data_IF_440970775268
#
_entry.id   IF_440970775268
#
_cell.length_a   1.000
_cell.length_b   1.000
_cell.length_c   1.000
_cell.angle_alpha   90.00
_cell.angle_beta   90.00
_cell.angle_gamma   90.00
#
_symmetry.space_group_name_H-M   'P 1'
#
loop_
_entity.id
_entity.type
_entity.pdbx_description
1 polymer ?
2 non-polymer ?
3 non-polymer ?
4 water ?
#
# COMPACT_ATOMS: atom_id res chain seq x y z
N UNK A 5 15.29 -5.35 -26.33
CA UNK A 5 14.36 -4.74 -27.38
C UNK A 5 13.49 -3.54 -27.06
N UNK A 6 12.36 -3.63 -26.32
CA UNK A 6 11.52 -2.46 -26.00
C UNK A 6 11.44 -2.22 -24.47
N UNK A 7 11.58 -0.96 -24.07
CA UNK A 7 11.44 -0.56 -22.63
C UNK A 7 10.32 0.49 -22.58
N UNK A 8 9.40 0.32 -21.63
CA UNK A 8 8.36 1.26 -21.34
C UNK A 8 8.77 2.05 -20.06
N UNK A 9 8.80 3.35 -20.12
CA UNK A 9 9.13 4.20 -18.94
C UNK A 9 8.02 5.19 -18.71
N UNK A 10 7.20 4.94 -17.70
CA UNK A 10 6.20 5.97 -17.30
C UNK A 10 6.86 7.06 -16.56
N UNK A 11 6.32 8.28 -16.66
CA UNK A 11 6.98 9.45 -16.15
C UNK A 11 8.33 9.70 -16.86
N UNK A 12 8.29 9.54 -18.20
CA UNK A 12 9.48 9.71 -19.06
C UNK A 12 9.83 11.13 -19.43
N UNK A 13 9.08 12.11 -18.99
CA UNK A 13 9.29 13.52 -19.38
C UNK A 13 10.32 14.34 -18.65
N UNK A 14 10.74 13.87 -17.50
CA UNK A 14 11.68 14.56 -16.67
C UNK A 14 12.21 13.56 -15.55
N UNK A 15 13.23 14.04 -14.81
CA UNK A 15 13.60 13.38 -13.55
C UNK A 15 14.20 12.02 -13.75
N UNK A 16 13.88 11.17 -12.77
CA UNK A 16 14.37 9.80 -12.77
C UNK A 16 13.96 9.06 -14.05
N UNK A 17 12.69 9.22 -14.49
CA UNK A 17 12.25 8.52 -15.65
C UNK A 17 13.04 8.92 -16.91
N UNK A 18 13.24 10.23 -17.10
CA UNK A 18 14.02 10.71 -18.25
C UNK A 18 15.44 10.16 -18.18
N UNK A 19 16.06 10.17 -17.01
CA UNK A 19 17.43 9.69 -16.90
C UNK A 19 17.51 8.17 -17.17
N UNK A 20 16.49 7.46 -16.71
CA UNK A 20 16.41 6.02 -16.92
C UNK A 20 16.25 5.69 -18.43
N UNK A 21 15.36 6.45 -19.10
CA UNK A 21 15.15 6.31 -20.54
C UNK A 21 16.45 6.56 -21.31
N UNK A 22 17.21 7.55 -20.93
CA UNK A 22 18.51 7.85 -21.60
C UNK A 22 19.45 6.63 -21.48
N UNK A 23 19.56 6.09 -20.26
CA UNK A 23 20.46 5.00 -20.06
C UNK A 23 19.98 3.75 -20.75
N UNK A 24 18.68 3.47 -20.78
CA UNK A 24 18.18 2.31 -21.47
C UNK A 24 18.42 2.46 -23.00
N UNK A 25 18.25 3.65 -23.52
CA UNK A 25 18.45 3.89 -24.98
C UNK A 25 19.98 3.70 -25.31
N UNK A 26 20.85 4.06 -24.37
CA UNK A 26 22.32 3.84 -24.53
C UNK A 26 22.66 2.40 -24.63
N UNK A 27 21.86 1.56 -23.99
CA UNK A 27 22.01 0.10 -23.98
C UNK A 27 21.38 -0.58 -25.19
N UNK A 28 20.71 0.19 -26.05
CA UNK A 28 20.11 -0.32 -27.27
C UNK A 28 18.62 -0.55 -27.28
N UNK A 29 17.91 -0.29 -26.16
CA UNK A 29 16.50 -0.44 -26.14
C UNK A 29 15.75 0.59 -26.97
N UNK A 30 14.67 0.16 -27.61
CA UNK A 30 13.67 1.07 -28.16
C UNK A 30 12.83 1.55 -26.94
N UNK A 31 12.86 2.81 -26.63
CA UNK A 31 12.17 3.35 -25.43
C UNK A 31 10.84 3.99 -25.78
N UNK A 32 9.78 3.64 -25.06
CA UNK A 32 8.51 4.34 -25.08
C UNK A 32 8.42 5.22 -23.84
N UNK A 33 8.32 6.53 -24.04
CA UNK A 33 8.19 7.49 -22.91
C UNK A 33 6.70 7.78 -22.70
N UNK A 34 6.15 7.64 -21.51
CA UNK A 34 4.71 7.88 -21.28
C UNK A 34 4.58 8.90 -20.20
N UNK A 35 3.75 9.91 -20.44
CA UNK A 35 3.35 10.88 -19.41
C UNK A 35 2.20 11.77 -19.99
N UNK A 36 1.81 12.79 -19.26
CA UNK A 36 0.70 13.67 -19.74
C UNK A 36 1.16 14.67 -20.78
N UNK A 37 2.42 14.90 -20.96
CA UNK A 37 2.92 16.15 -21.61
C UNK A 37 3.58 15.85 -22.93
N UNK A 38 2.85 15.93 -24.05
CA UNK A 38 3.35 15.52 -25.39
C UNK A 38 4.53 16.35 -25.74
N UNK A 39 4.51 17.68 -25.45
CA UNK A 39 5.69 18.43 -25.86
C UNK A 39 6.99 18.09 -25.11
N UNK A 40 6.88 17.86 -23.80
CA UNK A 40 8.05 17.53 -23.02
C UNK A 40 8.51 16.07 -23.35
N UNK A 41 7.57 15.21 -23.60
CA UNK A 41 7.92 13.87 -24.06
C UNK A 41 8.71 13.93 -25.36
N UNK A 42 8.25 14.74 -26.30
CA UNK A 42 9.05 14.87 -27.54
C UNK A 42 10.42 15.48 -27.36
N UNK A 43 10.57 16.42 -26.42
CA UNK A 43 11.86 16.98 -26.10
C UNK A 43 12.83 15.91 -25.58
N UNK A 44 12.37 15.06 -24.66
CA UNK A 44 13.24 13.99 -24.17
C UNK A 44 13.54 12.96 -25.26
N UNK A 45 12.50 12.59 -26.01
CA UNK A 45 12.71 11.64 -27.10
C UNK A 45 13.87 12.04 -28.05
N UNK A 46 13.96 13.34 -28.35
CA UNK A 46 15.01 13.85 -29.24
C UNK A 46 16.34 13.73 -28.63
N UNK A 47 16.48 13.58 -27.29
CA UNK A 47 17.74 13.43 -26.60
C UNK A 47 18.14 11.97 -26.40
N UNK A 48 17.25 11.03 -26.68
CA UNK A 48 17.57 9.62 -26.48
C UNK A 48 18.62 9.11 -27.45
N UNK A 49 19.69 8.51 -26.93
CA UNK A 49 20.65 7.88 -27.86
C UNK A 49 20.07 6.88 -28.83
N UNK A 50 20.67 6.82 -30.01
CA UNK A 50 20.43 5.78 -31.00
C UNK A 50 21.80 5.13 -31.27
N UNK A 51 21.93 3.86 -30.91
CA UNK A 51 23.24 3.21 -30.84
C UNK A 51 23.28 1.89 -31.64
N UNK A 52 22.18 1.47 -32.19
CA UNK A 52 21.96 0.13 -32.81
C UNK A 52 21.16 0.33 -34.08
N UNK A 53 21.44 -0.43 -35.14
CA UNK A 53 20.65 -0.37 -36.39
C UNK A 53 19.21 -0.71 -36.13
N UNK A 54 18.29 0.12 -36.66
CA UNK A 54 16.89 -0.18 -36.60
C UNK A 54 16.20 0.33 -35.28
N UNK A 55 17.01 0.88 -34.39
CA UNK A 55 16.48 1.32 -33.04
C UNK A 55 15.55 2.50 -33.26
N UNK A 56 14.43 2.59 -32.50
CA UNK A 56 13.38 3.55 -32.66
C UNK A 56 12.76 3.84 -31.28
N UNK A 57 12.40 5.08 -31.07
CA UNK A 57 11.77 5.52 -29.80
C UNK A 57 10.37 6.07 -30.06
N UNK A 58 9.53 6.08 -29.00
CA UNK A 58 8.14 6.40 -29.12
C UNK A 58 7.71 7.21 -27.93
N UNK A 59 6.63 7.96 -28.13
CA UNK A 59 5.96 8.63 -26.96
C UNK A 59 4.54 8.09 -26.82
N UNK A 60 3.98 8.28 -25.61
CA UNK A 60 2.65 7.75 -25.31
C UNK A 60 2.03 8.76 -24.35
N UNK A 61 0.97 9.48 -24.81
CA UNK A 61 0.30 10.47 -23.99
C UNK A 61 -0.71 9.70 -23.09
N UNK A 62 -0.40 9.66 -21.79
CA UNK A 62 -1.08 8.79 -20.83
C UNK A 62 -1.23 9.55 -19.52
N UNK A 63 -2.47 9.64 -19.02
CA UNK A 63 -2.71 10.25 -17.74
C UNK A 63 -3.06 9.16 -16.73
N UNK A 64 -2.10 8.90 -15.80
CA UNK A 64 -2.27 7.85 -14.82
C UNK A 64 -3.26 8.09 -13.71
N UNK A 65 -3.87 9.29 -13.72
CA UNK A 65 -5.06 9.47 -12.87
C UNK A 65 -6.24 8.71 -13.43
N UNK A 66 -6.15 8.26 -14.70
CA UNK A 66 -7.20 7.47 -15.38
C UNK A 66 -6.82 6.05 -15.39
N UNK A 67 -7.25 5.34 -14.33
CA UNK A 67 -6.87 3.93 -14.13
C UNK A 67 -7.37 3.04 -15.24
N UNK A 68 -8.59 3.30 -15.75
CA UNK A 68 -9.04 2.43 -16.92
C UNK A 68 -8.23 2.63 -18.21
N UNK A 69 -7.68 3.80 -18.43
CA UNK A 69 -6.76 4.01 -19.55
C UNK A 69 -5.50 3.12 -19.41
N UNK A 70 -4.99 3.09 -18.19
CA UNK A 70 -3.85 2.21 -17.89
C UNK A 70 -4.16 0.76 -18.16
N UNK A 71 -5.33 0.32 -17.64
CA UNK A 71 -5.69 -1.04 -17.71
C UNK A 71 -5.84 -1.58 -19.17
N UNK A 72 -6.21 -0.68 -20.06
CA UNK A 72 -6.39 -1.09 -21.43
C UNK A 72 -5.25 -0.65 -22.34
N UNK A 73 -4.13 -0.16 -21.81
CA UNK A 73 -3.04 0.40 -22.66
C UNK A 73 -3.58 1.39 -23.69
N UNK A 74 -4.52 2.21 -23.24
CA UNK A 74 -5.21 3.16 -24.09
C UNK A 74 -4.23 4.14 -24.74
N UNK A 75 -4.19 4.13 -26.09
CA UNK A 75 -3.35 5.06 -26.81
C UNK A 75 -1.89 4.59 -26.96
N UNK A 76 -1.56 3.40 -26.46
CA UNK A 76 -0.17 2.98 -26.47
C UNK A 76 0.34 2.77 -27.95
N UNK A 77 1.62 3.01 -28.19
CA UNK A 77 2.10 2.87 -29.62
C UNK A 77 2.37 1.40 -29.94
N UNK A 78 2.54 0.53 -28.93
CA UNK A 78 2.86 -0.87 -29.07
C UNK A 78 1.99 -1.63 -28.13
N UNK A 79 1.66 -2.88 -28.46
CA UNK A 79 0.96 -3.67 -27.44
C UNK A 79 1.85 -4.03 -26.24
N UNK A 80 1.19 -4.37 -25.12
CA UNK A 80 1.93 -4.62 -23.84
C UNK A 80 2.96 -5.71 -23.99
N UNK A 81 2.63 -6.72 -24.78
CA UNK A 81 3.53 -7.82 -24.94
C UNK A 81 4.82 -7.47 -25.66
N UNK A 82 4.92 -6.29 -26.27
CA UNK A 82 6.13 -5.97 -26.95
C UNK A 82 7.26 -5.59 -25.97
N UNK A 83 6.92 -5.29 -24.73
CA UNK A 83 7.92 -4.74 -23.76
C UNK A 83 8.69 -5.85 -23.08
N UNK A 84 9.97 -5.60 -22.91
CA UNK A 84 10.92 -6.46 -22.27
C UNK A 84 11.34 -5.88 -20.92
N UNK A 85 11.18 -4.54 -20.77
CA UNK A 85 11.47 -3.80 -19.52
C UNK A 85 10.33 -2.81 -19.33
N UNK A 86 9.77 -2.80 -18.10
CA UNK A 86 8.72 -1.86 -17.71
C UNK A 86 9.22 -1.10 -16.47
N UNK A 87 9.53 0.19 -16.60
CA UNK A 87 9.94 1.03 -15.52
C UNK A 87 8.69 1.85 -15.13
N UNK A 88 8.11 1.48 -13.98
CA UNK A 88 6.86 2.13 -13.45
C UNK A 88 7.40 3.26 -12.63
N UNK A 89 7.62 4.40 -13.22
CA UNK A 89 8.29 5.52 -12.60
C UNK A 89 7.40 6.68 -12.25
N UNK A 90 6.33 6.91 -12.99
CA UNK A 90 5.49 8.08 -12.71
C UNK A 90 5.00 8.06 -11.24
N UNK A 91 4.94 9.26 -10.68
CA UNK A 91 4.41 9.38 -9.37
C UNK A 91 4.25 10.85 -9.02
N UNK A 92 3.43 11.07 -8.02
CA UNK A 92 3.20 12.39 -7.46
C UNK A 92 3.32 12.35 -5.95
N UNK A 93 3.83 13.46 -5.42
CA UNK A 93 4.02 13.60 -3.92
C UNK A 93 3.05 14.63 -3.37
N UNK A 94 2.73 14.51 -2.10
CA UNK A 94 1.86 15.49 -1.46
C UNK A 94 2.25 15.50 0.01
N UNK A 95 2.37 16.71 0.59
CA UNK A 95 2.75 16.95 1.99
C UNK A 95 1.58 17.63 2.72
N UNK A 96 1.15 17.09 3.87
CA UNK A 96 0.00 17.67 4.59
C UNK A 96 -0.01 17.01 5.95
N UNK A 97 -0.45 17.75 6.98
CA UNK A 97 -1.02 17.02 8.12
C UNK A 97 -2.09 16.09 7.68
N UNK A 98 -2.09 14.85 8.19
CA UNK A 98 -3.03 13.84 7.73
C UNK A 98 -4.52 14.33 7.94
N UNK A 99 -4.74 14.94 9.11
CA UNK A 99 -6.05 15.43 9.50
C UNK A 99 -6.66 16.37 8.49
N UNK A 100 -5.85 17.05 7.74
CA UNK A 100 -6.33 18.08 6.85
C UNK A 100 -6.08 17.79 5.38
N UNK A 101 -5.67 16.57 5.04
CA UNK A 101 -5.28 16.33 3.65
C UNK A 101 -6.59 16.15 2.83
N UNK A 102 -6.82 17.03 1.82
CA UNK A 102 -8.02 16.95 1.00
C UNK A 102 -8.31 15.59 0.42
N UNK A 103 -9.51 15.07 0.59
CA UNK A 103 -9.87 13.74 0.16
C UNK A 103 -9.67 13.50 -1.36
N UNK A 104 -10.10 14.45 -2.19
CA UNK A 104 -9.91 14.22 -3.66
C UNK A 104 -8.41 14.12 -4.02
N UNK A 105 -7.61 14.96 -3.40
CA UNK A 105 -6.19 15.03 -3.61
C UNK A 105 -5.51 13.69 -3.24
N UNK A 106 -5.82 13.17 -2.04
CA UNK A 106 -5.03 11.96 -1.60
C UNK A 106 -5.57 10.76 -2.33
N UNK A 107 -6.86 10.71 -2.72
CA UNK A 107 -7.40 9.66 -3.51
C UNK A 107 -6.74 9.68 -4.95
N UNK A 108 -6.57 10.85 -5.51
CA UNK A 108 -5.94 10.96 -6.83
C UNK A 108 -4.46 10.48 -6.72
N UNK A 109 -3.80 10.82 -5.61
CA UNK A 109 -2.43 10.35 -5.38
C UNK A 109 -2.39 8.81 -5.41
N UNK A 110 -3.29 8.18 -4.69
CA UNK A 110 -3.35 6.67 -4.69
C UNK A 110 -3.59 6.13 -6.08
N UNK A 111 -4.47 6.78 -6.87
CA UNK A 111 -4.71 6.34 -8.23
C UNK A 111 -3.45 6.41 -9.07
N UNK A 112 -2.72 7.51 -9.01
CA UNK A 112 -1.55 7.68 -9.85
C UNK A 112 -0.41 6.75 -9.41
N UNK A 113 -0.20 6.69 -8.10
CA UNK A 113 0.99 6.00 -7.55
C UNK A 113 0.84 4.49 -7.40
N UNK A 114 -0.36 4.02 -7.15
CA UNK A 114 -0.64 2.63 -6.85
C UNK A 114 -1.58 1.93 -7.82
N UNK A 115 -2.78 2.49 -8.00
CA UNK A 115 -3.80 1.78 -8.78
C UNK A 115 -3.34 1.69 -10.29
N UNK A 116 -2.85 2.78 -10.87
CA UNK A 116 -2.36 2.70 -12.28
C UNK A 116 -1.17 1.75 -12.49
N UNK A 117 -0.17 1.76 -11.60
CA UNK A 117 0.83 0.69 -11.70
C UNK A 117 0.31 -0.72 -11.62
N UNK A 118 -0.69 -0.94 -10.77
CA UNK A 118 -1.30 -2.26 -10.69
C UNK A 118 -1.98 -2.59 -12.06
N UNK A 119 -2.73 -1.63 -12.57
CA UNK A 119 -3.45 -1.79 -13.83
C UNK A 119 -2.50 -2.03 -15.01
N UNK A 120 -1.39 -1.31 -15.08
CA UNK A 120 -0.42 -1.49 -16.18
C UNK A 120 0.20 -2.87 -16.06
N UNK A 121 0.49 -3.30 -14.82
CA UNK A 121 1.04 -4.58 -14.56
C UNK A 121 0.13 -5.70 -14.99
N UNK A 122 -1.13 -5.60 -14.64
CA UNK A 122 -2.12 -6.62 -15.01
C UNK A 122 -2.19 -6.72 -16.56
N UNK A 123 -2.14 -5.60 -17.22
CA UNK A 123 -2.27 -5.55 -18.72
C UNK A 123 -1.07 -6.27 -19.28
N UNK A 124 0.12 -5.98 -18.80
CA UNK A 124 1.34 -6.65 -19.26
C UNK A 124 1.27 -8.14 -19.01
N UNK A 125 0.87 -8.56 -17.82
CA UNK A 125 0.82 -9.98 -17.45
C UNK A 125 -0.19 -10.72 -18.37
N UNK A 126 -1.29 -10.10 -18.60
CA UNK A 126 -2.34 -10.72 -19.44
C UNK A 126 -1.84 -10.90 -20.88
N UNK A 127 -1.03 -9.97 -21.42
CA UNK A 127 -0.66 -10.00 -22.83
C UNK A 127 0.57 -10.75 -23.10
N UNK A 128 1.42 -10.97 -22.12
CA UNK A 128 2.77 -11.48 -22.45
C UNK A 128 3.00 -12.91 -22.84
N UNK A 129 4.01 -13.07 -23.69
CA UNK A 129 4.39 -14.41 -24.11
C UNK A 129 5.30 -14.90 -22.98
N UNK A 130 5.03 -16.06 -22.36
CA UNK A 130 5.94 -16.63 -21.32
C UNK A 130 7.38 -16.66 -21.89
N UNK A 131 8.30 -16.29 -21.04
CA UNK A 131 9.57 -15.81 -21.56
C UNK A 131 10.66 -16.85 -21.51
N UNK A 132 11.44 -16.93 -22.57
CA UNK A 132 12.70 -17.61 -22.68
C UNK A 132 13.70 -17.23 -21.62
N UNK A 133 14.68 -18.09 -21.48
CA UNK A 133 15.55 -18.13 -20.33
C UNK A 133 16.47 -16.92 -20.25
N UNK A 134 17.08 -16.54 -21.38
CA UNK A 134 18.00 -15.43 -21.37
C UNK A 134 17.32 -14.12 -21.69
N UNK A 135 15.96 -14.11 -21.79
CA UNK A 135 15.22 -12.87 -22.00
C UNK A 135 13.94 -12.80 -21.08
N UNK A 136 14.20 -12.80 -19.77
CA UNK A 136 13.05 -12.47 -18.87
C UNK A 136 12.49 -11.06 -19.09
N UNK A 137 11.22 -10.86 -18.78
CA UNK A 137 10.61 -9.56 -18.70
C UNK A 137 10.98 -8.99 -17.32
N UNK A 138 11.49 -7.74 -17.28
CA UNK A 138 11.84 -7.10 -15.99
C UNK A 138 10.84 -5.99 -15.74
N UNK A 139 10.19 -6.07 -14.59
CA UNK A 139 9.24 -5.03 -14.11
C UNK A 139 9.95 -4.37 -12.90
N UNK A 140 10.08 -3.05 -12.97
CA UNK A 140 10.86 -2.27 -11.99
C UNK A 140 9.99 -1.09 -11.50
N UNK A 141 9.57 -1.15 -10.27
CA UNK A 141 8.78 -0.04 -9.67
C UNK A 141 9.71 0.96 -9.07
N UNK A 142 9.51 2.24 -9.36
CA UNK A 142 10.25 3.29 -8.60
C UNK A 142 9.34 3.63 -7.42
N UNK A 143 9.69 3.09 -6.25
CA UNK A 143 8.96 3.30 -5.00
C UNK A 143 9.56 4.46 -4.25
N UNK A 144 9.80 4.34 -2.97
CA UNK A 144 10.45 5.36 -2.13
C UNK A 144 10.88 4.78 -0.85
N UNK A 145 11.91 5.33 -0.23
CA UNK A 145 12.13 5.03 1.20
C UNK A 145 10.99 5.40 2.10
N UNK A 146 10.10 6.29 1.65
CA UNK A 146 8.93 6.60 2.46
C UNK A 146 8.03 5.43 2.68
N UNK A 147 8.11 4.46 1.78
CA UNK A 147 7.38 3.24 1.98
C UNK A 147 8.04 2.25 2.91
N UNK A 148 9.24 2.52 3.38
CA UNK A 148 9.96 1.63 4.25
C UNK A 148 10.04 2.15 5.65
N UNK A 149 9.90 3.44 5.90
CA UNK A 149 9.95 3.97 7.28
C UNK A 149 8.98 5.11 7.33
N UNK A 150 8.66 5.48 8.53
CA UNK A 150 7.72 6.56 8.73
C UNK A 150 8.27 7.96 8.76
N UNK A 151 7.71 8.78 7.89
CA UNK A 151 8.06 10.22 7.83
C UNK A 151 6.75 11.01 8.00
N UNK A 152 6.78 12.03 8.89
CA UNK A 152 5.61 12.78 9.18
C UNK A 152 5.18 13.63 7.99
N UNK A 153 3.85 13.73 7.80
CA UNK A 153 3.14 14.58 6.84
C UNK A 153 3.25 14.10 5.41
N UNK A 154 3.65 12.83 5.20
CA UNK A 154 3.55 12.20 3.86
C UNK A 154 2.87 10.85 4.01
N UNK A 155 1.82 10.81 4.83
CA UNK A 155 1.16 9.54 5.11
C UNK A 155 0.57 8.82 3.91
N UNK A 156 -0.25 9.48 3.08
CA UNK A 156 -0.86 8.77 1.99
C UNK A 156 0.19 8.45 0.89
N UNK A 157 1.14 9.34 0.65
CA UNK A 157 2.27 9.06 -0.24
C UNK A 157 2.95 7.75 0.20
N UNK A 158 3.25 7.67 1.48
CA UNK A 158 3.94 6.48 2.07
C UNK A 158 3.09 5.25 1.89
N UNK A 159 1.79 5.35 2.10
CA UNK A 159 0.86 4.24 1.88
C UNK A 159 0.95 3.80 0.42
N UNK A 160 0.97 4.72 -0.54
CA UNK A 160 1.04 4.35 -1.97
C UNK A 160 2.28 3.55 -2.29
N UNK A 161 3.39 3.96 -1.72
CA UNK A 161 4.74 3.35 -2.05
C UNK A 161 4.92 2.03 -1.30
N UNK A 162 4.47 1.93 -0.06
CA UNK A 162 4.46 0.66 0.63
C UNK A 162 3.53 -0.32 -0.05
N UNK A 163 2.40 0.17 -0.52
CA UNK A 163 1.44 -0.70 -1.21
C UNK A 163 2.04 -1.23 -2.51
N UNK A 164 2.76 -0.41 -3.25
CA UNK A 164 3.44 -0.82 -4.44
C UNK A 164 4.42 -1.95 -4.16
N UNK A 165 5.15 -1.83 -3.09
CA UNK A 165 6.11 -2.85 -2.69
C UNK A 165 5.44 -4.18 -2.27
N UNK A 166 4.26 -4.11 -1.61
CA UNK A 166 3.53 -5.33 -1.17
C UNK A 166 3.02 -6.05 -2.44
N UNK A 167 2.51 -5.27 -3.41
CA UNK A 167 2.08 -5.77 -4.74
C UNK A 167 3.23 -6.50 -5.45
N UNK A 168 4.37 -5.82 -5.45
CA UNK A 168 5.64 -6.29 -6.09
C UNK A 168 5.99 -7.66 -5.54
N UNK A 169 5.93 -7.89 -4.24
CA UNK A 169 6.42 -9.16 -3.73
C UNK A 169 5.48 -10.30 -4.14
N UNK A 170 4.18 -10.04 -4.07
CA UNK A 170 3.19 -11.05 -4.39
C UNK A 170 3.28 -11.39 -5.89
N UNK A 171 3.33 -10.40 -6.76
CA UNK A 171 3.48 -10.59 -8.25
C UNK A 171 4.77 -11.40 -8.49
N UNK A 172 5.89 -10.97 -7.85
CA UNK A 172 7.17 -11.70 -8.05
C UNK A 172 7.01 -13.20 -7.82
N UNK A 173 6.43 -13.56 -6.73
CA UNK A 173 6.24 -15.01 -6.43
C UNK A 173 5.37 -15.69 -7.51
N UNK A 174 4.30 -15.03 -7.87
CA UNK A 174 3.31 -15.52 -8.84
C UNK A 174 3.92 -15.74 -10.22
N UNK A 175 4.73 -14.81 -10.72
CA UNK A 175 5.12 -14.79 -12.17
C UNK A 175 6.56 -15.16 -12.45
N UNK A 176 7.38 -15.34 -11.42
CA UNK A 176 8.71 -15.90 -11.64
C UNK A 176 8.75 -17.16 -12.55
N UNK A 177 7.87 -18.05 -12.29
CA UNK A 177 7.93 -19.27 -13.15
C UNK A 177 7.52 -19.03 -14.61
N UNK A 178 6.88 -17.90 -14.91
CA UNK A 178 6.69 -17.45 -16.30
C UNK A 178 7.82 -16.66 -16.94
N UNK A 179 8.96 -16.53 -16.29
CA UNK A 179 10.11 -15.75 -16.76
C UNK A 179 9.91 -14.24 -16.61
N UNK A 180 9.16 -13.83 -15.60
CA UNK A 180 8.88 -12.38 -15.38
C UNK A 180 9.49 -12.09 -13.97
N UNK A 181 10.40 -11.14 -13.93
CA UNK A 181 11.09 -10.84 -12.66
C UNK A 181 10.63 -9.37 -12.25
N UNK A 182 10.43 -9.16 -10.94
CA UNK A 182 9.67 -7.99 -10.53
C UNK A 182 10.31 -7.45 -9.23
N UNK A 183 10.69 -6.21 -9.24
CA UNK A 183 11.42 -5.65 -8.12
C UNK A 183 11.08 -4.15 -7.95
N UNK A 184 11.42 -3.59 -6.74
CA UNK A 184 11.29 -2.11 -6.53
C UNK A 184 12.69 -1.50 -6.31
N UNK A 185 12.81 -0.23 -6.73
CA UNK A 185 13.93 0.57 -6.29
C UNK A 185 13.32 1.61 -5.36
N UNK A 186 13.94 1.85 -4.23
CA UNK A 186 13.42 2.78 -3.19
C UNK A 186 14.43 3.94 -3.03
N UNK A 187 14.27 4.98 -3.80
CA UNK A 187 15.20 6.16 -3.66
C UNK A 187 15.01 6.90 -2.38
N UNK A 188 16.10 7.50 -1.90
CA UNK A 188 16.06 8.62 -0.97
C UNK A 188 15.95 9.96 -1.67
N UNK A 189 16.43 11.04 -1.03
CA UNK A 189 16.28 12.39 -1.58
C UNK A 189 17.09 12.61 -2.82
N UNK A 190 16.36 12.74 -3.95
CA UNK A 190 16.89 12.81 -5.28
C UNK A 190 16.61 14.21 -5.88
N UNK A 191 17.56 14.74 -6.66
CA UNK A 191 17.44 16.10 -7.23
C UNK A 191 16.57 16.14 -8.48
N UNK A 192 15.29 16.38 -8.32
CA UNK A 192 14.31 16.47 -9.41
C UNK A 192 13.31 17.58 -9.03
N UNK A 193 12.40 17.84 -9.99
CA UNK A 193 11.36 18.85 -9.70
C UNK A 193 10.47 18.47 -8.51
N UNK A 194 10.34 17.15 -8.21
CA UNK A 194 9.60 16.73 -7.03
C UNK A 194 10.16 17.28 -5.71
N UNK A 195 11.47 17.55 -5.62
CA UNK A 195 12.10 17.99 -4.38
C UNK A 195 12.64 19.45 -4.38
N UNK A 196 12.31 20.20 -5.44
CA UNK A 196 12.88 21.54 -5.49
C UNK A 196 12.32 22.51 -4.44
N UNK A 197 11.18 22.19 -3.94
CA UNK A 197 10.55 22.88 -2.80
C UNK A 197 11.11 22.57 -1.43
N UNK A 198 11.96 21.56 -1.26
CA UNK A 198 12.10 21.10 0.12
C UNK A 198 13.48 20.86 0.26
N UNK A 199 14.19 21.98 0.54
CA UNK A 199 15.61 21.93 0.74
C UNK A 199 16.24 22.47 2.07
N UNK A 200 16.11 21.64 3.12
CA UNK A 200 17.26 21.23 3.89
C UNK A 200 17.12 19.69 3.91
N UNK A 201 18.21 18.99 3.71
CA UNK A 201 18.26 17.55 3.92
C UNK A 201 18.41 17.21 5.38
N UNK A 202 17.97 16.01 5.79
CA UNK A 202 18.38 15.45 7.06
C UNK A 202 19.84 15.18 7.08
N UNK A 203 20.31 14.81 8.26
CA UNK A 203 21.73 14.57 8.47
C UNK A 203 22.04 13.16 7.94
N UNK A 204 22.62 13.05 6.74
CA UNK A 204 22.72 11.72 6.12
C UNK A 204 24.11 11.13 6.31
N UNK A 205 24.24 9.81 6.27
CA UNK A 205 25.59 9.23 6.25
C UNK A 205 26.41 9.70 5.06
N UNK A 206 25.82 9.71 3.89
CA UNK A 206 26.42 10.25 2.68
C UNK A 206 25.75 11.55 2.40
N UNK A 207 26.56 12.63 2.44
CA UNK A 207 25.93 13.92 2.37
C UNK A 207 25.49 14.27 0.95
N UNK A 208 24.42 15.04 0.96
CA UNK A 208 24.00 15.64 -0.31
C UNK A 208 22.86 14.94 -1.02
N UNK A 209 22.46 15.53 -2.14
CA UNK A 209 21.39 15.03 -2.99
C UNK A 209 21.93 13.89 -3.86
N UNK A 210 21.02 12.97 -4.18
CA UNK A 210 21.25 11.95 -5.18
C UNK A 210 20.84 12.49 -6.56
N UNK A 211 21.65 12.22 -7.59
CA UNK A 211 21.29 12.59 -8.95
C UNK A 211 20.32 11.57 -9.58
N UNK A 212 19.36 12.02 -10.38
CA UNK A 212 18.52 11.04 -11.10
C UNK A 212 19.30 10.02 -11.89
N UNK A 213 20.49 10.34 -12.44
CA UNK A 213 21.25 9.34 -13.14
C UNK A 213 21.72 8.15 -12.25
N UNK A 214 21.88 8.40 -10.96
CA UNK A 214 22.28 7.42 -10.02
C UNK A 214 21.17 6.39 -9.83
N UNK A 215 19.91 6.85 -9.79
CA UNK A 215 18.76 5.94 -9.75
C UNK A 215 18.70 5.17 -11.04
N UNK A 216 18.98 5.86 -12.17
CA UNK A 216 18.97 5.19 -13.44
C UNK A 216 19.98 4.02 -13.54
N UNK A 217 21.13 4.15 -12.89
CA UNK A 217 22.12 3.05 -12.83
C UNK A 217 21.53 1.81 -12.15
N UNK A 218 20.72 2.02 -11.08
CA UNK A 218 20.04 0.93 -10.42
C UNK A 218 19.00 0.29 -11.35
N UNK A 219 18.30 1.11 -12.16
CA UNK A 219 17.35 0.58 -13.15
C UNK A 219 18.09 -0.36 -14.12
N UNK A 220 19.26 0.07 -14.58
CA UNK A 220 20.01 -0.72 -15.52
C UNK A 220 20.49 -2.01 -14.89
N UNK A 221 20.91 -1.97 -13.60
CA UNK A 221 21.35 -3.20 -12.91
C UNK A 221 20.21 -4.23 -12.86
N UNK A 222 18.99 -3.75 -12.58
CA UNK A 222 17.83 -4.66 -12.59
C UNK A 222 17.46 -5.14 -13.99
N UNK A 223 17.53 -4.23 -14.97
CA UNK A 223 17.15 -4.61 -16.33
C UNK A 223 18.03 -5.72 -16.89
N UNK A 224 19.31 -5.74 -16.49
CA UNK A 224 20.26 -6.76 -16.92
C UNK A 224 20.37 -7.96 -16.02
N UNK A 225 19.64 -8.00 -14.92
CA UNK A 225 19.79 -9.05 -13.94
C UNK A 225 19.09 -10.36 -14.32
N UNK A 226 19.49 -11.39 -13.59
CA UNK A 226 19.02 -12.76 -13.83
C UNK A 226 18.44 -13.48 -12.65
N UNK A 227 18.91 -13.11 -11.43
CA UNK A 227 18.62 -13.92 -10.23
C UNK A 227 18.00 -13.06 -9.07
N UNK A 228 17.42 -11.92 -9.47
CA UNK A 228 16.84 -10.98 -8.51
C UNK A 228 15.37 -10.85 -8.79
N UNK A 229 14.57 -11.13 -7.78
CA UNK A 229 13.12 -10.90 -7.85
C UNK A 229 12.53 -10.84 -6.46
N UNK A 230 11.49 -10.00 -6.34
CA UNK A 230 10.76 -9.83 -5.10
C UNK A 230 11.44 -8.89 -4.08
N UNK A 231 12.43 -8.13 -4.50
CA UNK A 231 13.22 -7.38 -3.57
C UNK A 231 13.16 -5.85 -3.76
N UNK A 232 13.81 -5.16 -2.81
CA UNK A 232 13.96 -3.72 -2.83
C UNK A 232 15.45 -3.37 -2.98
N UNK A 233 15.77 -2.50 -3.88
CA UNK A 233 17.11 -1.91 -4.04
C UNK A 233 17.03 -0.46 -3.50
N UNK A 234 17.63 -0.28 -2.32
CA UNK A 234 17.54 1.02 -1.59
C UNK A 234 18.73 1.89 -1.99
N UNK A 235 18.46 3.04 -2.59
CA UNK A 235 19.53 3.99 -3.02
C UNK A 235 19.20 5.32 -2.34
N UNK A 236 19.73 5.50 -1.14
CA UNK A 236 19.21 6.56 -0.24
C UNK A 236 20.28 7.28 0.55
N UNK A 237 21.56 7.15 0.16
CA UNK A 237 22.67 7.87 0.94
C UNK A 237 22.74 7.48 2.43
N UNK A 238 22.17 6.29 2.75
CA UNK A 238 22.09 5.86 4.11
C UNK A 238 21.00 6.41 5.03
N UNK A 239 19.99 7.07 4.46
CA UNK A 239 18.93 7.63 5.23
C UNK A 239 18.34 6.63 6.22
N UNK A 240 17.97 5.45 5.72
CA UNK A 240 17.27 4.49 6.56
C UNK A 240 18.18 3.45 7.23
N UNK A 241 19.50 3.46 7.00
CA UNK A 241 20.38 2.43 7.62
C UNK A 241 20.08 2.11 9.20
N UNK B 4 -16.21 6.79 31.25
CA UNK B 4 -16.46 5.72 30.23
C UNK B 4 -15.26 5.62 29.30
N UNK B 5 -15.04 4.49 28.71
CA UNK B 5 -14.05 4.43 27.58
C UNK B 5 -14.80 3.86 26.42
N UNK B 6 -14.47 4.28 25.18
CA UNK B 6 -15.15 3.85 24.03
C UNK B 6 -14.18 3.22 23.00
N UNK B 7 -14.57 2.11 22.45
CA UNK B 7 -13.81 1.46 21.36
C UNK B 7 -14.63 1.33 20.09
N UNK B 8 -14.08 1.67 18.94
CA UNK B 8 -14.74 1.51 17.66
C UNK B 8 -14.17 0.31 16.99
N UNK B 9 -14.96 -0.65 16.60
CA UNK B 9 -14.44 -1.81 15.88
C UNK B 9 -15.17 -1.91 14.54
N UNK B 10 -14.46 -1.64 13.43
CA UNK B 10 -15.05 -1.90 12.14
C UNK B 10 -14.96 -3.36 11.81
N UNK B 11 -15.88 -3.89 10.99
CA UNK B 11 -15.96 -5.31 10.88
C UNK B 11 -16.32 -6.03 12.17
N UNK B 12 -17.20 -5.42 12.95
CA UNK B 12 -17.61 -6.00 14.27
C UNK B 12 -18.61 -7.10 14.20
N UNK B 13 -19.12 -7.46 13.00
CA UNK B 13 -20.22 -8.48 12.90
C UNK B 13 -19.83 -9.93 12.94
N UNK B 14 -18.55 -10.24 12.81
CA UNK B 14 -18.07 -11.62 12.95
C UNK B 14 -16.50 -11.61 13.01
N UNK B 15 -15.96 -12.81 13.06
CA UNK B 15 -14.51 -13.05 12.97
C UNK B 15 -13.65 -12.30 14.02
N UNK B 16 -12.50 -11.82 13.52
CA UNK B 16 -11.55 -11.09 14.41
C UNK B 16 -12.18 -9.88 15.07
N UNK B 17 -12.98 -9.13 14.31
CA UNK B 17 -13.65 -7.99 14.91
C UNK B 17 -14.64 -8.32 16.00
N UNK B 18 -15.51 -9.29 15.77
CA UNK B 18 -16.37 -9.72 16.86
C UNK B 18 -15.64 -10.21 18.07
N UNK B 19 -14.56 -11.01 17.85
CA UNK B 19 -13.80 -11.54 18.97
C UNK B 19 -13.14 -10.38 19.74
N UNK B 20 -12.57 -9.43 19.01
CA UNK B 20 -11.96 -8.20 19.60
C UNK B 20 -12.96 -7.33 20.39
N UNK B 21 -14.15 -7.21 19.84
CA UNK B 21 -15.22 -6.51 20.51
C UNK B 21 -15.59 -7.16 21.86
N UNK B 22 -15.70 -8.48 21.88
CA UNK B 22 -16.02 -9.22 23.11
C UNK B 22 -14.96 -9.00 24.15
N UNK B 23 -13.66 -9.09 23.80
CA UNK B 23 -12.65 -8.91 24.73
C UNK B 23 -12.57 -7.46 25.21
N UNK B 24 -12.79 -6.48 24.31
CA UNK B 24 -12.76 -5.12 24.73
C UNK B 24 -13.94 -4.80 25.74
N UNK B 25 -15.08 -5.36 25.47
CA UNK B 25 -16.24 -5.16 26.37
C UNK B 25 -15.92 -5.79 27.71
N UNK B 26 -15.26 -6.97 27.75
CA UNK B 26 -14.85 -7.60 29.02
C UNK B 26 -13.92 -6.74 29.85
N UNK B 27 -13.08 -5.95 29.18
CA UNK B 27 -12.19 -4.97 29.78
C UNK B 27 -12.92 -3.68 30.20
N UNK B 28 -14.24 -3.54 29.92
CA UNK B 28 -14.94 -2.29 30.33
C UNK B 28 -15.20 -1.24 29.31
N UNK B 29 -14.75 -1.45 28.06
CA UNK B 29 -15.08 -0.49 27.05
C UNK B 29 -16.58 -0.52 26.57
N UNK B 30 -17.13 0.64 26.29
CA UNK B 30 -18.33 0.80 25.49
C UNK B 30 -17.92 0.52 24.01
N UNK B 31 -18.47 -0.45 23.40
CA UNK B 31 -18.02 -0.85 22.03
C UNK B 31 -19.04 -0.41 20.99
N UNK B 32 -18.53 0.24 19.93
CA UNK B 32 -19.33 0.54 18.76
C UNK B 32 -18.91 -0.43 17.65
N UNK B 33 -19.85 -1.24 17.18
CA UNK B 33 -19.67 -2.26 16.18
C UNK B 33 -20.08 -1.66 14.92
N UNK B 34 -19.20 -1.67 13.87
CA UNK B 34 -19.54 -0.99 12.60
C UNK B 34 -19.38 -2.02 11.48
N UNK B 35 -20.39 -2.12 10.59
CA UNK B 35 -20.36 -3.02 9.38
C UNK B 35 -21.66 -2.74 8.61
N UNK B 36 -21.83 -3.46 7.52
CA UNK B 36 -23.01 -3.28 6.68
C UNK B 36 -24.22 -4.01 7.21
N UNK B 37 -24.07 -4.95 8.12
CA UNK B 37 -25.20 -5.86 8.50
C UNK B 37 -25.80 -5.56 9.85
N UNK B 38 -26.89 -4.78 9.86
CA UNK B 38 -27.54 -4.36 11.13
C UNK B 38 -27.96 -5.55 11.97
N UNK B 39 -28.55 -6.57 11.34
CA UNK B 39 -29.01 -7.75 12.12
C UNK B 39 -27.88 -8.57 12.82
N UNK B 40 -26.78 -8.73 12.10
CA UNK B 40 -25.59 -9.39 12.62
C UNK B 40 -24.86 -8.54 13.63
N UNK B 41 -24.87 -7.22 13.45
CA UNK B 41 -24.32 -6.34 14.45
C UNK B 41 -25.08 -6.47 15.74
N UNK B 42 -26.41 -6.47 15.66
CA UNK B 42 -27.27 -6.57 16.83
C UNK B 42 -27.10 -7.86 17.56
N UNK B 43 -26.83 -8.91 16.81
CA UNK B 43 -26.57 -10.22 17.42
C UNK B 43 -25.25 -10.26 18.18
N UNK B 44 -24.22 -9.61 17.61
CA UNK B 44 -22.97 -9.48 18.35
C UNK B 44 -23.21 -8.56 19.53
N UNK B 45 -23.90 -7.46 19.35
CA UNK B 45 -24.10 -6.56 20.44
C UNK B 45 -24.73 -7.28 21.66
N UNK B 46 -25.64 -8.21 21.35
CA UNK B 46 -26.36 -8.99 22.40
C UNK B 46 -25.49 -9.94 23.22
N UNK B 47 -24.35 -10.35 22.67
CA UNK B 47 -23.35 -11.18 23.32
C UNK B 47 -22.23 -10.40 24.04
N UNK B 48 -22.12 -9.09 23.85
CA UNK B 48 -20.99 -8.37 24.44
C UNK B 48 -21.15 -8.29 25.95
N UNK B 49 -20.13 -8.68 26.69
CA UNK B 49 -20.11 -8.46 28.14
C UNK B 49 -20.47 -7.07 28.64
N UNK B 50 -21.15 -7.01 29.79
CA UNK B 50 -21.30 -5.83 30.57
C UNK B 50 -20.58 -6.07 31.93
N UNK B 51 -19.62 -5.25 32.25
CA UNK B 51 -18.79 -5.40 33.43
C UNK B 51 -18.84 -4.26 34.38
N UNK B 52 -19.60 -3.22 34.05
CA UNK B 52 -19.71 -2.05 34.91
C UNK B 52 -20.99 -1.34 34.62
N UNK B 53 -21.69 -0.86 35.68
CA UNK B 53 -22.92 -0.12 35.44
C UNK B 53 -22.65 1.14 34.62
N UNK B 54 -23.58 1.44 33.74
CA UNK B 54 -23.45 2.59 32.88
C UNK B 54 -22.82 2.19 31.54
N UNK B 55 -22.18 1.03 31.48
CA UNK B 55 -21.52 0.57 30.23
C UNK B 55 -22.58 0.29 29.23
N UNK B 56 -22.33 0.61 27.96
CA UNK B 56 -23.31 0.38 26.91
C UNK B 56 -22.61 0.26 25.56
N UNK B 57 -23.26 -0.49 24.68
CA UNK B 57 -22.71 -0.81 23.35
C UNK B 57 -23.57 -0.18 22.26
N UNK B 58 -23.03 -0.03 21.05
CA UNK B 58 -23.70 0.64 19.95
C UNK B 58 -23.42 -0.05 18.66
N UNK B 59 -24.33 0.19 17.71
CA UNK B 59 -24.11 -0.29 16.35
C UNK B 59 -24.01 0.91 15.43
N UNK B 60 -23.28 0.72 14.30
CA UNK B 60 -23.07 1.74 13.31
C UNK B 60 -23.15 1.07 11.94
N UNK B 61 -24.21 1.34 11.19
CA UNK B 61 -24.40 0.79 9.87
C UNK B 61 -23.52 1.63 8.90
N UNK B 62 -22.45 0.99 8.37
CA UNK B 62 -21.39 1.73 7.66
C UNK B 62 -20.90 0.81 6.50
N UNK B 63 -20.98 1.30 5.27
CA UNK B 63 -20.42 0.53 4.11
C UNK B 63 -19.06 1.11 3.75
N UNK B 64 -18.02 0.36 4.08
CA UNK B 64 -16.65 0.90 3.83
C UNK B 64 -16.23 0.93 2.37
N UNK B 65 -17.07 0.45 1.49
CA UNK B 65 -16.83 0.79 0.07
C UNK B 65 -17.08 2.25 -0.23
N UNK B 66 -17.74 2.94 0.70
CA UNK B 66 -18.08 4.37 0.53
C UNK B 66 -17.16 5.22 1.34
N UNK B 67 -16.10 5.66 0.69
CA UNK B 67 -15.00 6.37 1.35
C UNK B 67 -15.42 7.71 1.93
N UNK B 68 -16.37 8.41 1.25
CA UNK B 68 -16.85 9.68 1.77
C UNK B 68 -17.70 9.52 3.08
N UNK B 69 -18.41 8.43 3.19
CA UNK B 69 -19.11 8.12 4.46
C UNK B 69 -18.16 7.94 5.63
N UNK B 70 -17.05 7.20 5.34
CA UNK B 70 -16.00 7.05 6.34
C UNK B 70 -15.42 8.36 6.74
N UNK B 71 -15.09 9.17 5.76
CA UNK B 71 -14.46 10.39 6.04
C UNK B 71 -15.27 11.38 6.94
N UNK B 72 -16.58 11.31 6.74
CA UNK B 72 -17.49 12.19 7.47
C UNK B 72 -18.04 11.55 8.70
N UNK B 73 -17.67 10.29 8.99
CA UNK B 73 -18.24 9.55 10.21
C UNK B 73 -19.74 9.55 10.04
N UNK B 74 -20.19 9.30 8.82
CA UNK B 74 -21.63 9.39 8.52
C UNK B 74 -22.42 8.28 9.21
N UNK B 75 -23.41 8.64 10.06
CA UNK B 75 -24.23 7.64 10.74
C UNK B 75 -23.66 7.20 12.07
N UNK B 76 -22.51 7.73 12.49
CA UNK B 76 -21.89 7.22 13.65
C UNK B 76 -22.75 7.58 14.90
N UNK B 77 -22.75 6.71 15.89
CA UNK B 77 -23.58 6.97 17.13
C UNK B 77 -22.93 7.97 18.07
N UNK B 78 -21.62 8.23 17.94
CA UNK B 78 -20.83 9.09 18.75
C UNK B 78 -19.83 9.87 17.92
N UNK B 79 -19.46 11.06 18.36
CA UNK B 79 -18.49 11.78 17.59
C UNK B 79 -17.10 11.08 17.61
N UNK B 80 -16.28 11.35 16.61
CA UNK B 80 -14.95 10.68 16.60
C UNK B 80 -14.16 10.94 17.84
N UNK B 81 -14.17 12.18 18.39
CA UNK B 81 -13.36 12.47 19.58
C UNK B 81 -13.71 11.66 20.87
N UNK B 82 -14.82 10.92 20.86
CA UNK B 82 -15.25 10.12 22.01
C UNK B 82 -14.43 8.83 22.13
N UNK B 83 -13.77 8.40 21.02
CA UNK B 83 -13.14 7.08 21.00
C UNK B 83 -11.77 7.07 21.58
N UNK B 84 -11.50 6.00 22.33
CA UNK B 84 -10.19 5.79 22.90
C UNK B 84 -9.38 4.69 22.21
N UNK B 85 -10.08 3.79 21.57
CA UNK B 85 -9.49 2.66 20.82
C UNK B 85 -10.19 2.61 19.49
N UNK B 86 -9.44 2.54 18.40
CA UNK B 86 -10.04 2.29 17.06
C UNK B 86 -9.39 1.00 16.49
N UNK B 87 -10.18 -0.06 16.34
CA UNK B 87 -9.71 -1.32 15.75
C UNK B 87 -10.23 -1.33 14.31
N UNK B 88 -9.33 -1.03 13.36
CA UNK B 88 -9.70 -1.03 11.95
C UNK B 88 -9.59 -2.44 11.47
N UNK B 89 -10.67 -3.19 11.49
CA UNK B 89 -10.68 -4.52 11.23
C UNK B 89 -11.38 -4.97 9.98
N UNK B 90 -12.27 -4.15 9.45
CA UNK B 90 -13.02 -4.52 8.29
C UNK B 90 -12.08 -4.77 7.09
N UNK B 91 -12.35 -5.81 6.35
CA UNK B 91 -11.56 -6.04 5.11
C UNK B 91 -12.19 -7.13 4.29
N UNK B 92 -11.77 -7.19 3.05
CA UNK B 92 -12.26 -8.19 2.08
C UNK B 92 -11.05 -8.78 1.38
N UNK B 93 -11.12 -10.07 1.16
CA UNK B 93 -10.03 -10.80 0.48
C UNK B 93 -10.46 -11.12 -0.95
N UNK B 94 -9.49 -11.48 -1.75
CA UNK B 94 -9.68 -11.91 -3.12
C UNK B 94 -8.52 -12.75 -3.54
N UNK B 95 -8.79 -13.93 -4.06
CA UNK B 95 -7.82 -14.91 -4.63
C UNK B 95 -8.01 -15.02 -6.14
N UNK B 96 -7.01 -14.64 -6.92
CA UNK B 96 -7.10 -14.59 -8.38
C UNK B 96 -5.72 -14.55 -9.01
N UNK B 97 -5.48 -15.18 -10.18
CA UNK B 97 -4.35 -14.73 -10.96
C UNK B 97 -4.45 -13.23 -11.23
N UNK B 98 -3.32 -12.50 -11.13
CA UNK B 98 -3.37 -11.08 -11.25
C UNK B 98 -3.92 -10.61 -12.62
N UNK B 99 -3.52 -11.33 -13.67
CA UNK B 99 -3.96 -11.07 -15.04
C UNK B 99 -5.46 -11.11 -15.20
N UNK B 100 -6.14 -11.85 -14.34
CA UNK B 100 -7.59 -12.09 -14.48
C UNK B 100 -8.45 -11.33 -13.47
N UNK B 101 -7.84 -10.60 -12.55
CA UNK B 101 -8.66 -10.02 -11.46
C UNK B 101 -9.44 -8.84 -11.99
N UNK B 102 -10.77 -8.91 -11.88
CA UNK B 102 -11.64 -7.87 -12.44
C UNK B 102 -11.36 -6.53 -11.89
N UNK B 103 -11.24 -5.49 -12.71
CA UNK B 103 -10.85 -4.19 -12.29
C UNK B 103 -11.77 -3.59 -11.26
N UNK B 104 -13.10 -3.76 -11.42
CA UNK B 104 -13.97 -3.11 -10.39
C UNK B 104 -13.83 -3.85 -9.06
N UNK B 105 -13.63 -5.12 -9.08
CA UNK B 105 -13.47 -5.91 -7.86
C UNK B 105 -12.16 -5.49 -7.13
N UNK B 106 -11.06 -5.44 -7.86
CA UNK B 106 -9.79 -5.09 -7.12
C UNK B 106 -9.79 -3.63 -6.66
N UNK B 107 -10.37 -2.69 -7.43
CA UNK B 107 -10.47 -1.32 -6.96
C UNK B 107 -11.38 -1.22 -5.71
N UNK B 108 -12.49 -1.94 -5.70
CA UNK B 108 -13.36 -1.94 -4.49
C UNK B 108 -12.56 -2.51 -3.28
N UNK B 109 -11.76 -3.56 -3.49
CA UNK B 109 -10.94 -4.14 -2.44
C UNK B 109 -10.03 -3.06 -1.88
N UNK B 110 -9.37 -2.27 -2.76
CA UNK B 110 -8.53 -1.18 -2.25
C UNK B 110 -9.28 -0.13 -1.44
N UNK B 111 -10.49 0.24 -1.93
CA UNK B 111 -11.27 1.19 -1.21
C UNK B 111 -11.64 0.68 0.24
N UNK B 112 -12.09 -0.58 0.35
CA UNK B 112 -12.52 -1.12 1.62
C UNK B 112 -11.32 -1.30 2.57
N UNK B 113 -10.22 -1.81 1.98
CA UNK B 113 -9.06 -2.22 2.84
C UNK B 113 -8.11 -1.12 3.16
N UNK B 114 -8.01 -0.10 2.31
CA UNK B 114 -6.94 0.92 2.43
C UNK B 114 -7.58 2.31 2.49
N UNK B 115 -8.36 2.72 1.47
CA UNK B 115 -8.86 4.12 1.47
C UNK B 115 -9.83 4.42 2.66
N UNK B 116 -10.74 3.51 2.94
CA UNK B 116 -11.65 3.77 4.10
C UNK B 116 -10.91 3.86 5.43
N UNK B 117 -9.95 2.93 5.72
CA UNK B 117 -9.15 3.14 6.95
C UNK B 117 -8.45 4.43 7.00
N UNK B 118 -7.87 4.86 5.84
CA UNK B 118 -7.23 6.16 5.79
C UNK B 118 -8.24 7.31 6.21
N UNK B 119 -9.41 7.22 5.60
CA UNK B 119 -10.47 8.28 5.80
C UNK B 119 -10.94 8.30 7.25
N UNK B 120 -11.15 7.12 7.81
CA UNK B 120 -11.56 7.03 9.25
C UNK B 120 -10.47 7.60 10.14
N UNK B 121 -9.19 7.24 9.88
CA UNK B 121 -8.07 7.73 10.66
C UNK B 121 -8.01 9.30 10.59
N UNK B 122 -8.12 9.85 9.38
CA UNK B 122 -8.11 11.31 9.17
C UNK B 122 -9.23 11.95 10.07
N UNK B 123 -10.39 11.35 10.03
CA UNK B 123 -11.58 11.90 10.77
C UNK B 123 -11.27 11.87 12.26
N UNK B 124 -10.70 10.78 12.80
CA UNK B 124 -10.32 10.71 14.21
C UNK B 124 -9.27 11.70 14.58
N UNK B 125 -8.17 11.83 13.78
CA UNK B 125 -7.12 12.74 14.08
C UNK B 125 -7.70 14.20 14.12
N UNK B 126 -8.58 14.54 13.16
CA UNK B 126 -9.13 15.89 13.06
C UNK B 126 -9.92 16.19 14.37
N UNK B 127 -10.72 15.26 14.79
CA UNK B 127 -11.65 15.52 15.95
C UNK B 127 -11.00 15.42 17.23
N UNK B 128 -10.08 14.50 17.34
CA UNK B 128 -9.41 14.30 18.64
C UNK B 128 -8.45 15.40 18.92
N UNK B 129 -7.77 15.81 17.89
CA UNK B 129 -6.63 16.72 17.91
C UNK B 129 -5.48 16.22 18.74
N UNK B 130 -5.63 16.12 20.08
CA UNK B 130 -4.56 15.64 21.00
C UNK B 130 -5.18 15.01 22.26
N UNK B 131 -4.36 14.27 23.04
CA UNK B 131 -4.82 13.47 24.18
C UNK B 131 -3.96 13.71 25.33
N UNK B 132 -4.48 13.50 26.50
CA UNK B 132 -3.58 13.51 27.65
C UNK B 132 -2.71 12.31 27.79
N UNK B 133 -1.61 12.46 28.54
CA UNK B 133 -0.59 11.42 28.62
C UNK B 133 -1.08 10.21 29.29
N UNK B 134 -2.06 10.32 30.18
CA UNK B 134 -2.63 9.17 30.88
C UNK B 134 -3.70 8.40 30.12
N UNK B 135 -4.11 8.87 28.93
CA UNK B 135 -5.17 8.19 28.22
C UNK B 135 -4.91 8.46 26.69
N UNK B 136 -3.81 7.88 26.16
CA UNK B 136 -3.59 7.97 24.70
C UNK B 136 -4.75 7.30 23.95
N UNK B 137 -4.94 7.75 22.68
CA UNK B 137 -5.79 7.09 21.77
C UNK B 137 -4.96 5.97 21.11
N UNK B 138 -5.50 4.76 21.02
CA UNK B 138 -4.79 3.63 20.37
C UNK B 138 -5.50 3.35 19.06
N UNK B 139 -4.78 3.42 17.94
CA UNK B 139 -5.31 3.03 16.64
C UNK B 139 -4.57 1.71 16.27
N UNK B 140 -5.36 0.72 15.89
CA UNK B 140 -4.86 -0.65 15.71
C UNK B 140 -5.41 -1.13 14.37
N UNK B 141 -4.56 -1.26 13.37
CA UNK B 141 -4.99 -1.81 12.05
C UNK B 141 -4.89 -3.31 12.07
N UNK B 142 -5.92 -4.02 11.61
CA UNK B 142 -5.78 -5.46 11.36
C UNK B 142 -5.33 -5.58 9.93
N UNK B 143 -4.01 -5.79 9.77
CA UNK B 143 -3.36 -5.89 8.49
C UNK B 143 -3.30 -7.41 8.12
N UNK B 144 -2.20 -7.92 7.56
CA UNK B 144 -2.04 -9.33 7.30
C UNK B 144 -0.54 -9.62 7.09
N UNK B 145 -0.16 -10.87 7.27
CA UNK B 145 1.17 -11.25 6.84
C UNK B 145 1.33 -11.15 5.33
N UNK B 146 0.24 -11.10 4.57
CA UNK B 146 0.36 -10.87 3.14
C UNK B 146 0.95 -9.53 2.76
N UNK B 147 0.91 -8.56 3.67
CA UNK B 147 1.56 -7.31 3.45
C UNK B 147 3.06 -7.32 3.74
N UNK B 148 3.54 -8.42 4.29
CA UNK B 148 4.95 -8.56 4.70
C UNK B 148 5.72 -9.49 3.78
N UNK B 149 5.11 -10.45 3.12
CA UNK B 149 5.83 -11.35 2.24
C UNK B 149 4.89 -11.68 1.08
N UNK B 150 5.45 -12.20 0.01
CA UNK B 150 4.67 -12.36 -1.26
C UNK B 150 4.04 -13.72 -1.31
N UNK B 151 2.73 -13.75 -1.47
CA UNK B 151 2.00 -15.07 -1.69
C UNK B 151 1.33 -14.96 -3.06
N UNK B 152 1.45 -15.97 -3.90
CA UNK B 152 0.85 -15.90 -5.23
C UNK B 152 -0.68 -15.84 -5.19
N UNK B 153 -1.25 -15.06 -6.10
CA UNK B 153 -2.68 -14.91 -6.35
C UNK B 153 -3.47 -14.10 -5.32
N UNK B 154 -2.72 -13.29 -4.49
CA UNK B 154 -3.37 -12.35 -3.53
C UNK B 154 -2.70 -11.00 -3.71
N UNK B 155 -2.38 -10.61 -4.96
CA UNK B 155 -1.57 -9.39 -5.16
C UNK B 155 -2.19 -8.13 -4.70
N UNK B 156 -3.42 -7.84 -5.08
CA UNK B 156 -3.98 -6.56 -4.71
C UNK B 156 -4.31 -6.54 -3.20
N UNK B 157 -4.81 -7.63 -2.67
CA UNK B 157 -4.96 -7.76 -1.21
C UNK B 157 -3.66 -7.41 -0.50
N UNK B 158 -2.56 -8.02 -0.96
CA UNK B 158 -1.25 -7.72 -0.37
C UNK B 158 -0.89 -6.25 -0.48
N UNK B 159 -1.14 -5.62 -1.62
CA UNK B 159 -0.94 -4.20 -1.79
C UNK B 159 -1.74 -3.46 -0.77
N UNK B 160 -2.99 -3.81 -0.55
CA UNK B 160 -3.82 -3.05 0.40
C UNK B 160 -3.26 -3.08 1.82
N UNK B 161 -2.77 -4.24 2.24
CA UNK B 161 -2.31 -4.45 3.62
C UNK B 161 -0.94 -3.84 3.79
N UNK B 162 -0.04 -3.97 2.80
CA UNK B 162 1.28 -3.34 2.87
C UNK B 162 1.12 -1.82 2.89
N UNK B 163 0.10 -1.36 2.09
CA UNK B 163 -0.19 0.08 2.09
C UNK B 163 -0.65 0.57 3.43
N UNK B 164 -1.49 -0.19 4.07
CA UNK B 164 -2.00 0.19 5.41
C UNK B 164 -0.85 0.31 6.43
N UNK B 165 0.07 -0.64 6.36
CA UNK B 165 1.25 -0.62 7.23
C UNK B 165 2.16 0.61 6.93
N UNK B 166 2.33 1.00 5.66
CA UNK B 166 3.09 2.15 5.34
C UNK B 166 2.44 3.46 5.87
N UNK B 167 1.12 3.55 5.74
CA UNK B 167 0.33 4.65 6.32
C UNK B 167 0.56 4.68 7.85
N UNK B 168 0.46 3.53 8.49
CA UNK B 168 0.64 3.38 9.93
C UNK B 168 1.94 3.94 10.42
N UNK B 169 3.08 3.63 9.73
CA UNK B 169 4.35 4.10 10.26
C UNK B 169 4.43 5.64 10.19
N UNK B 170 3.94 6.21 9.09
CA UNK B 170 4.01 7.67 8.89
C UNK B 170 3.13 8.39 9.88
N UNK B 171 1.90 7.92 10.03
CA UNK B 171 0.94 8.51 11.05
C UNK B 171 1.52 8.34 12.47
N UNK B 172 2.12 7.19 12.79
CA UNK B 172 2.66 6.99 14.12
C UNK B 172 3.71 8.09 14.46
N UNK B 173 4.61 8.33 13.54
CA UNK B 173 5.62 9.36 13.75
C UNK B 173 5.00 10.75 13.86
N UNK B 174 4.00 11.05 13.03
CA UNK B 174 3.33 12.34 13.02
C UNK B 174 2.61 12.66 14.35
N UNK B 175 1.85 11.73 14.87
CA UNK B 175 0.84 12.03 15.90
C UNK B 175 1.24 11.47 17.28
N UNK B 176 2.38 10.75 17.43
CA UNK B 176 2.86 10.33 18.78
C UNK B 176 2.93 11.54 19.75
N UNK B 177 3.43 12.68 19.25
CA UNK B 177 3.56 13.84 20.17
C UNK B 177 2.21 14.39 20.61
N UNK B 178 1.11 14.04 19.93
CA UNK B 178 -0.28 14.35 20.29
C UNK B 178 -0.97 13.36 21.21
N UNK B 179 -0.23 12.32 21.57
CA UNK B 179 -0.71 11.28 22.42
C UNK B 179 -1.59 10.25 21.73
N UNK B 180 -1.26 9.99 20.46
CA UNK B 180 -2.00 9.00 19.62
C UNK B 180 -0.98 7.97 19.17
N UNK B 181 -1.21 6.71 19.54
CA UNK B 181 -0.29 5.58 19.24
C UNK B 181 -0.95 4.71 18.16
N UNK B 182 -0.15 4.26 17.19
CA UNK B 182 -0.69 3.70 15.95
C UNK B 182 0.14 2.46 15.56
N UNK B 183 -0.49 1.32 15.41
CA UNK B 183 0.22 0.07 15.13
C UNK B 183 -0.62 -0.84 14.25
N UNK B 184 0.05 -1.85 13.66
CA UNK B 184 -0.63 -2.95 12.95
C UNK B 184 -0.46 -4.26 13.64
N UNK B 185 -1.48 -5.10 13.56
CA UNK B 185 -1.35 -6.52 13.84
C UNK B 185 -1.43 -7.21 12.49
N UNK B 186 -0.54 -8.18 12.27
CA UNK B 186 -0.47 -8.87 11.01
C UNK B 186 -0.72 -10.36 11.26
N UNK B 187 -2.00 -10.80 11.18
CA UNK B 187 -2.32 -12.24 11.33
C UNK B 187 -1.87 -13.10 10.17
N UNK B 188 -1.55 -14.36 10.52
CA UNK B 188 -1.46 -15.45 9.59
C UNK B 188 -2.85 -16.04 9.37
N UNK B 189 -2.86 -17.34 8.99
CA UNK B 189 -4.14 -18.00 8.66
C UNK B 189 -5.00 -18.18 9.89
N UNK B 190 -6.12 -17.45 9.93
CA UNK B 190 -7.02 -17.37 11.05
C UNK B 190 -8.44 -17.87 10.60
N UNK B 191 -9.06 -18.69 11.45
CA UNK B 191 -10.25 -19.46 11.04
C UNK B 191 -11.48 -18.58 11.20
N UNK B 192 -11.89 -18.01 10.10
CA UNK B 192 -13.01 -17.07 10.00
C UNK B 192 -13.71 -17.31 8.63
N UNK B 193 -14.83 -16.64 8.38
CA UNK B 193 -15.53 -16.66 7.12
C UNK B 193 -14.65 -16.36 5.93
N UNK B 194 -13.69 -15.41 6.11
CA UNK B 194 -12.80 -15.04 5.05
C UNK B 194 -11.94 -16.19 4.45
N UNK B 195 -11.57 -17.18 5.27
CA UNK B 195 -10.60 -18.19 4.87
C UNK B 195 -11.32 -19.56 4.88
N UNK B 196 -12.65 -19.56 5.02
CA UNK B 196 -13.43 -20.83 5.03
C UNK B 196 -13.31 -21.65 3.76
N UNK B 197 -13.03 -20.98 2.65
CA UNK B 197 -12.71 -21.68 1.38
C UNK B 197 -11.35 -22.36 1.28
N UNK B 198 -10.46 -22.12 2.25
CA UNK B 198 -9.17 -22.78 2.27
C UNK B 198 -9.37 -24.13 2.96
N UNK B 199 -8.98 -25.17 2.25
CA UNK B 199 -9.25 -26.56 2.65
C UNK B 199 -8.02 -27.26 3.20
N UNK B 200 -6.82 -26.74 2.89
CA UNK B 200 -5.48 -27.13 3.43
C UNK B 200 -4.55 -25.90 3.70
N UNK B 201 -3.94 -25.93 4.88
CA UNK B 201 -2.95 -24.90 5.28
C UNK B 201 -1.53 -25.26 4.78
N UNK B 202 -0.62 -24.28 4.70
CA UNK B 202 0.85 -24.57 4.49
C UNK B 202 1.34 -25.32 5.72
N UNK B 203 2.54 -25.90 5.63
CA UNK B 203 3.14 -26.59 6.74
C UNK B 203 3.74 -25.46 7.56
N UNK B 204 3.32 -25.34 8.79
CA UNK B 204 3.77 -24.20 9.62
C UNK B 204 4.59 -24.70 10.79
N UNK B 205 5.44 -23.79 11.36
CA UNK B 205 6.13 -24.21 12.60
C UNK B 205 5.18 -24.54 13.79
N UNK B 206 4.11 -23.76 13.97
CA UNK B 206 3.04 -24.08 14.88
C UNK B 206 1.86 -24.52 14.01
N UNK B 207 1.45 -25.81 14.15
CA UNK B 207 0.47 -26.27 13.17
C UNK B 207 -0.92 -25.78 13.39
N UNK B 208 -1.67 -25.65 12.29
CA UNK B 208 -3.11 -25.50 12.42
C UNK B 208 -3.55 -24.05 12.27
N UNK B 209 -4.86 -23.85 12.45
CA UNK B 209 -5.48 -22.54 12.32
C UNK B 209 -5.23 -21.75 13.57
N UNK B 210 -5.16 -20.41 13.42
CA UNK B 210 -5.25 -19.52 14.55
C UNK B 210 -6.72 -19.16 14.84
N UNK B 211 -7.14 -19.07 16.11
CA UNK B 211 -8.49 -18.66 16.38
C UNK B 211 -8.59 -17.13 16.39
N UNK B 212 -9.74 -16.57 15.98
CA UNK B 212 -9.90 -15.13 16.13
C UNK B 212 -9.64 -14.59 17.52
N UNK B 213 -9.96 -15.33 18.59
CA UNK B 213 -9.75 -14.86 19.93
C UNK B 213 -8.26 -14.60 20.22
N UNK B 214 -7.39 -15.35 19.54
CA UNK B 214 -5.91 -15.17 19.72
C UNK B 214 -5.50 -13.82 19.14
N UNK B 215 -6.11 -13.42 18.04
CA UNK B 215 -5.82 -12.07 17.44
C UNK B 215 -6.34 -11.00 18.39
N UNK B 216 -7.57 -11.22 18.96
CA UNK B 216 -8.15 -10.32 19.96
C UNK B 216 -7.25 -10.07 21.21
N UNK B 217 -6.47 -11.09 21.62
CA UNK B 217 -5.55 -10.91 22.77
C UNK B 217 -4.43 -9.91 22.36
N UNK B 218 -3.95 -9.97 21.12
CA UNK B 218 -3.03 -8.94 20.60
C UNK B 218 -3.64 -7.56 20.52
N UNK B 219 -4.92 -7.46 20.18
CA UNK B 219 -5.66 -6.14 20.23
C UNK B 219 -5.64 -5.62 21.67
N UNK B 220 -5.96 -6.50 22.63
CA UNK B 220 -5.94 -6.03 24.00
C UNK B 220 -4.54 -5.57 24.48
N UNK B 221 -3.49 -6.32 24.09
CA UNK B 221 -2.15 -5.95 24.43
C UNK B 221 -1.84 -4.53 23.95
N UNK B 222 -2.19 -4.24 22.69
CA UNK B 222 -1.97 -2.88 22.19
C UNK B 222 -2.88 -1.83 22.82
N UNK B 223 -4.11 -2.18 23.06
CA UNK B 223 -5.06 -1.21 23.67
C UNK B 223 -4.59 -0.73 25.04
N UNK B 224 -3.95 -1.61 25.82
CA UNK B 224 -3.44 -1.25 27.14
C UNK B 224 -2.03 -0.75 27.15
N UNK B 225 -1.38 -0.71 25.99
CA UNK B 225 0.05 -0.43 25.91
C UNK B 225 0.37 1.10 26.12
N UNK B 226 1.67 1.37 26.37
CA UNK B 226 2.13 2.71 26.67
C UNK B 226 3.28 3.18 25.77
N UNK B 227 4.12 2.22 25.34
CA UNK B 227 5.44 2.55 24.73
C UNK B 227 5.65 1.88 23.36
N UNK B 228 4.51 1.54 22.75
CA UNK B 228 4.48 0.84 21.42
C UNK B 228 3.82 1.74 20.38
N UNK B 229 4.57 2.12 19.35
CA UNK B 229 4.01 2.80 18.24
C UNK B 229 4.82 2.63 16.95
N UNK B 230 4.13 2.61 15.81
CA UNK B 230 4.75 2.49 14.51
C UNK B 230 5.20 1.07 14.19
N UNK B 231 4.68 0.03 14.85
CA UNK B 231 5.20 -1.32 14.66
C UNK B 231 4.18 -2.33 14.21
N UNK B 232 4.68 -3.51 13.89
CA UNK B 232 3.87 -4.67 13.49
C UNK B 232 3.90 -5.71 14.56
N UNK B 233 2.74 -6.20 15.01
CA UNK B 233 2.70 -7.40 15.88
C UNK B 233 2.20 -8.60 15.04
N UNK B 234 3.17 -9.47 14.74
CA UNK B 234 2.87 -10.62 13.84
C UNK B 234 2.42 -11.82 14.63
N UNK B 235 1.22 -12.30 14.32
CA UNK B 235 0.63 -13.45 14.99
C UNK B 235 0.26 -14.49 13.94
N UNK B 236 1.23 -15.35 13.63
CA UNK B 236 1.15 -16.10 12.36
C UNK B 236 1.57 -17.56 12.44
N UNK B 237 1.67 -18.10 13.65
CA UNK B 237 2.14 -19.51 13.77
C UNK B 237 3.51 -19.78 13.15
N UNK B 238 4.34 -18.74 12.96
CA UNK B 238 5.65 -18.86 12.37
C UNK B 238 5.71 -18.87 10.86
N UNK B 239 4.58 -18.56 10.19
CA UNK B 239 4.57 -18.56 8.73
C UNK B 239 5.74 -17.82 8.11
N UNK B 240 6.00 -16.63 8.59
CA UNK B 240 7.03 -15.87 7.91
C UNK B 240 8.39 -15.92 8.60
N UNK B 241 8.49 -16.46 9.80
CA UNK B 241 9.74 -16.56 10.58
C UNK B 241 10.88 -16.72 9.57
#
# INVERSE_FOLDING_TARGET
>A
MTTTSNALVTGGSRGIGAASAIKLAQEGYNVTLASRSVDKLNEVKAKLPIVQDGQKHYIWELDLADVEAASSFKGAPLPARSYDVFVSNAGVAAFSPTADHDDKEWQNLLAVNLSSPIALTKALLKDVSERPVDKPLQIIYISSVAGLHGAAQVAVYSASKAGLDGFMRSVAREVGPKGIHVNSINPGYTKTEMTAGIEALPDLPIKGWIEPEAIADAVLFLAKSKNITGTNIVVDNGLIA
>B
MTTTSNALVTGGSRGIGAASAIKLAQEGYNVTLASRSVDKLNEVKAKLPIVQDGQKHYIWELDLADVEAASSFKGAPLPARSYDVFVSNAGVAAFSPTADHDDKEWQNLLAVNLSSPIALTKALLKDVSERPVDKPLQIIYISSVAGLHGAAQVAVYSASKAGLDGFMRSVAREVGPKGIHVNSINPGYTKTEMTAGIEALPDLPIKGWIEPEAIADAVLFLAKSKNITGTNIVVDNGLIA
#
